data_IF_158905281718
#
_entry.id   IF_158905281718
#
_cell.length_a   1.000
_cell.length_b   1.000
_cell.length_c   1.000
_cell.angle_alpha   90.00
_cell.angle_beta   90.00
_cell.angle_gamma   90.00
#
_symmetry.space_group_name_H-M   'P 1'
#
loop_
_entity.id
_entity.type
_entity.pdbx_description
1 polymer ?
#
# COMPACT_ATOMS: atom_id res chain seq x y z
N UNK A 1 -3.62 0.50 -16.07
CA UNK A 1 -3.27 1.64 -15.06
C UNK A 1 -5.18 1.94 -14.15
N UNK A 2 -5.16 1.75 -13.24
CA UNK A 2 -6.31 1.81 -12.48
C UNK A 2 -7.03 2.87 -11.09
N UNK A 3 -5.42 2.93 -10.79
CA UNK A 3 -5.28 4.18 -9.31
C UNK A 3 -4.26 5.03 -10.35
N UNK A 4 -4.47 6.49 -9.70
CA UNK A 4 -3.55 7.78 -9.58
C UNK A 4 -3.08 7.77 -8.42
N UNK A 5 -2.04 7.62 -7.58
CA UNK A 5 -1.62 8.01 -6.41
C UNK A 5 -1.84 10.03 -5.93
N UNK A 6 -1.60 10.39 -4.65
CA UNK A 6 -1.94 11.40 -4.46
C UNK A 6 -0.34 11.46 -3.94
N UNK A 7 -0.35 12.69 -3.83
CA UNK A 7 1.40 13.26 -2.61
C UNK A 7 1.14 13.08 -1.18
N UNK A 8 -0.81 13.18 -0.73
CA UNK A 8 -0.66 13.03 0.40
C UNK A 8 -0.44 11.16 1.39
N UNK A 9 0.23 11.38 2.28
CA UNK A 9 1.05 10.37 3.12
C UNK A 9 0.20 10.31 4.35
N UNK A 10 -0.43 9.30 4.64
CA UNK A 10 -1.36 9.34 5.98
C UNK A 10 -0.47 8.60 6.77
N UNK A 11 0.32 7.31 6.25
CA UNK A 11 1.25 7.00 7.82
C UNK A 11 2.65 6.39 7.18
N UNK A 12 3.77 6.70 8.32
CA UNK A 12 5.21 5.70 7.49
C UNK A 12 5.50 5.09 8.69
N UNK A 13 6.10 4.30 8.03
CA UNK A 13 7.02 2.98 8.69
C UNK A 13 8.60 2.49 8.34
N UNK A 14 9.11 1.70 9.02
CA UNK A 14 10.14 1.38 8.52
C UNK A 14 10.42 0.72 7.05
N UNK A 15 9.36 0.02 6.66
CA UNK A 15 9.83 -0.72 5.26
C UNK A 15 8.03 -0.48 4.95
N UNK A 16 7.23 0.35 5.15
CA UNK A 16 5.99 0.56 4.07
C UNK A 16 5.50 1.86 4.63
N UNK A 17 4.57 2.49 3.68
CA UNK A 17 4.23 4.00 4.13
C UNK A 17 2.42 3.77 3.32
N UNK A 18 1.69 4.42 4.04
CA UNK A 18 0.70 4.25 3.51
C UNK A 18 -0.10 5.68 3.10
N UNK A 19 -0.43 5.63 1.68
CA UNK A 19 -1.03 6.94 0.88
C UNK A 19 -2.34 7.14 0.80
N UNK A 20 -2.90 8.23 0.41
CA UNK A 20 -3.79 8.55 -0.25
C UNK A 20 -3.78 8.02 -2.03
N UNK A 21 -4.79 7.45 -2.50
CA UNK A 21 -5.60 6.96 -3.83
C UNK A 21 -6.09 7.33 -4.38
N UNK A 22 -6.48 7.77 -5.57
CA UNK A 22 -7.92 7.84 -6.43
C UNK A 22 -8.12 6.90 -7.49
N UNK A 23 -9.35 5.65 -7.56
CA UNK A 23 -9.37 5.28 -8.63
C UNK A 23 -10.04 5.77 -9.82
N UNK A 24 -9.76 5.67 -10.88
CA UNK A 24 -9.29 6.29 -11.89
C UNK A 24 -10.96 5.97 -12.72
N UNK A 25 -11.97 5.05 -12.41
CA UNK A 25 -13.00 4.78 -13.09
C UNK A 25 -14.80 5.73 -12.27
N UNK A 26 -14.02 5.72 -10.70
CA UNK A 26 -14.92 5.42 -9.80
C UNK A 26 -14.77 6.94 -9.49
N UNK A 27 -13.40 7.58 -9.21
CA UNK A 27 -13.03 9.38 -8.76
C UNK A 27 -13.17 8.62 -7.11
N UNK A 28 -13.23 7.29 -6.45
CA UNK A 28 -13.37 6.95 -5.26
C UNK A 28 -12.11 6.82 -4.64
N UNK A 29 -11.92 7.71 -3.45
CA UNK A 29 -10.46 7.77 -2.38
C UNK A 29 -10.13 6.63 -2.02
N UNK A 30 -8.90 5.73 -1.81
CA UNK A 30 -8.48 5.25 -0.89
C UNK A 30 -7.06 5.04 -0.68
N UNK A 31 -7.27 4.66 0.76
CA UNK A 31 -5.91 4.08 1.25
C UNK A 31 -4.96 2.77 0.98
N UNK A 32 -4.16 3.44 0.43
CA UNK A 32 -2.92 2.23 -0.14
C UNK A 32 -1.66 1.98 0.80
N UNK A 33 -1.12 0.57 1.66
CA UNK A 33 -0.06 0.14 1.82
C UNK A 33 0.63 0.04 0.84
N UNK A 34 2.18 0.67 0.59
CA UNK A 34 2.97 0.54 0.12
C UNK A 34 4.39 0.09 0.28
N UNK A 35 4.52 -1.53 0.08
CA UNK A 35 5.79 -2.45 0.72
C UNK A 35 6.74 -1.74 0.10
N UNK A 36 8.24 -1.48 0.66
CA UNK A 36 9.44 -1.85 -0.26
C UNK A 36 9.96 -2.86 -0.24
N UNK A 37 10.33 -3.28 -1.38
CA UNK A 37 11.08 -4.57 -1.41
C UNK A 37 12.75 -4.72 -1.04
N UNK A 38 12.93 -4.57 -0.26
CA UNK A 38 14.53 -4.55 0.23
C UNK A 38 15.21 -5.81 0.13
N UNK A 39 16.20 -6.25 -0.09
CA UNK A 39 16.90 -7.70 0.19
C UNK A 39 16.64 -7.73 1.71
N UNK A 40 16.48 -8.77 1.80
CA UNK A 40 16.28 -9.31 3.35
C UNK A 40 14.98 -8.68 3.92
N UNK A 41 14.03 -8.24 3.37
CA UNK A 41 12.36 -8.97 3.43
C UNK A 41 11.36 -9.95 2.60
N UNK A 42 11.42 -10.99 3.47
CA UNK A 42 10.88 -11.92 2.60
C UNK A 42 9.53 -11.26 2.03
N UNK A 43 9.11 -11.99 1.06
CA UNK A 43 7.63 -11.81 0.22
C UNK A 43 6.76 -12.64 1.24
N UNK A 44 7.07 -13.68 2.02
CA UNK A 44 6.60 -14.41 3.26
C UNK A 44 5.59 -13.83 4.43
N UNK A 45 6.68 -12.36 4.65
CA UNK A 45 5.97 -11.86 5.34
C UNK A 45 4.67 -11.17 4.75
N UNK A 46 4.70 -10.32 3.94
CA UNK A 46 3.89 -9.38 3.41
C UNK A 46 2.33 -10.61 2.96
N UNK A 47 2.38 -11.82 2.47
CA UNK A 47 1.66 -12.78 2.17
C UNK A 47 1.04 -13.42 3.91
N UNK A 48 1.24 -13.53 4.79
CA UNK A 48 1.07 -13.72 6.10
C UNK A 48 0.08 -12.59 6.25
N UNK A 49 0.91 -11.33 6.44
CA UNK A 49 -0.36 -9.98 6.68
C UNK A 49 -1.41 -10.37 5.95
N UNK A 50 -1.19 -10.85 4.58
CA UNK A 50 -3.15 -10.52 3.94
C UNK A 50 -3.31 -11.72 4.30
N UNK A 51 -3.39 -13.12 4.33
CA UNK A 51 -3.94 -14.15 5.08
C UNK A 51 -4.39 -13.63 6.23
N UNK A 52 -3.95 -13.11 7.43
CA UNK A 52 -4.06 -12.45 8.60
C UNK A 52 -5.31 -11.51 8.22
N UNK A 53 -5.28 -10.67 7.82
CA UNK A 53 -6.42 -10.04 7.21
C UNK A 53 -7.94 -10.32 6.78
N UNK A 54 -8.33 -11.43 6.50
CA UNK A 54 -9.26 -12.16 6.02
C UNK A 54 -10.10 -12.89 7.35
#
# INVERSE_FOLDING_TARGET
DSYRMTDETLGEGAYASVRTCVQINSGIEYAVKINIKEPGHPRELVFREIETFH
#
